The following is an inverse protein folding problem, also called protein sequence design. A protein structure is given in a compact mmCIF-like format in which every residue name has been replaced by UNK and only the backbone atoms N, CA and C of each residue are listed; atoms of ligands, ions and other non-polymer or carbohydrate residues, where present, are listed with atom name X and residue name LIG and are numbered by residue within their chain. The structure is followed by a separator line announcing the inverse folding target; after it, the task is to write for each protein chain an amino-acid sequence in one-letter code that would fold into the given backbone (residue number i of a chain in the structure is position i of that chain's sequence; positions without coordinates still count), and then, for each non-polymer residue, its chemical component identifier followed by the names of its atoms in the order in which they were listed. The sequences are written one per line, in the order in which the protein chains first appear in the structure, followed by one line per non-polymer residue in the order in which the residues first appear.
data_IF_483143598121
#
_entry.id   IF_483143598121
#
_cell.length_a   1.000
_cell.length_b   1.000
_cell.length_c   1.000
_cell.angle_alpha   90.00
_cell.angle_beta   90.00
_cell.angle_gamma   90.00
#
_symmetry.space_group_name_H-M   'P 1'
#
loop_
_entity.id
_entity.type
_entity.pdbx_description
1 polymer ?
#
# COMPACT_ATOMS: atom_id res chain seq x y z
N UNK A 1 -16.63 -13.54 -25.15
CA UNK A 1 -16.28 -12.49 -25.36
C UNK A 1 -14.50 -12.87 -25.98
N UNK A 2 -13.90 -12.47 -27.13
CA UNK A 2 -12.57 -13.23 -27.49
C UNK A 2 -11.73 -12.13 -27.26
N UNK A 3 -10.37 -12.15 -26.06
CA UNK A 3 -9.45 -11.12 -26.03
C UNK A 3 -8.72 -11.09 -26.83
N UNK A 4 -7.84 -9.64 -27.32
CA UNK A 4 -7.29 -9.03 -28.10
C UNK A 4 -5.59 -10.00 -28.18
N UNK A 5 -5.46 -11.08 -27.16
CA UNK A 5 -3.96 -12.29 -26.91
C UNK A 5 -4.72 -12.91 -28.02
N UNK A 6 -6.05 -13.39 -27.85
CA UNK A 6 -6.80 -14.57 -28.33
C UNK A 6 -6.51 -14.62 -30.22
N UNK A 7 -6.38 -13.73 -30.96
CA UNK A 7 -6.65 -13.40 -31.88
C UNK A 7 -5.41 -12.99 -33.07
N UNK A 8 -5.02 -13.03 -34.17
CA UNK A 8 -4.04 -12.19 -35.24
C UNK A 8 -4.10 -10.98 -34.77
N UNK A 9 -2.84 -9.93 -35.19
CA UNK A 9 -2.68 -9.10 -34.74
C UNK A 9 -3.95 -7.83 -35.90
N UNK A 10 -3.50 -8.12 -36.97
CA UNK A 10 -4.60 -7.98 -38.13
C UNK A 10 -5.83 -8.22 -37.68
N UNK A 11 -6.28 -8.58 -37.36
CA UNK A 11 -7.60 -9.15 -36.88
C UNK A 11 -8.34 -7.89 -35.39
N UNK A 12 -7.14 -8.10 -34.48
CA UNK A 12 -7.52 -7.11 -33.36
C UNK A 12 -6.95 -5.52 -34.21
N UNK A 13 -6.46 -4.83 -34.74
CA UNK A 13 -6.49 -3.83 -35.56
C UNK A 13 -7.47 -3.13 -36.05
N UNK A 14 -8.30 -4.47 -37.23
CA UNK A 14 -8.95 -4.14 -37.48
C UNK A 14 -10.32 -4.15 -36.60
N UNK A 15 -10.75 -4.51 -35.63
CA UNK A 15 -11.54 -4.42 -34.91
C UNK A 15 -11.26 -3.87 -33.21
N UNK A 16 -10.36 -2.68 -33.25
CA UNK A 16 -9.81 -2.32 -31.86
C UNK A 16 -11.35 -1.75 -30.81
N UNK A 17 -12.19 -1.23 -31.07
CA UNK A 17 -12.87 -0.58 -30.29
C UNK A 17 -13.99 -2.32 -29.66
N UNK A 18 -14.29 -2.75 -30.39
CA UNK A 18 -14.55 -4.96 -29.51
C UNK A 18 -13.61 -4.87 -28.60
N UNK A 19 -12.11 -5.49 -28.90
CA UNK A 19 -11.20 -5.54 -28.27
C UNK A 19 -10.86 -4.87 -26.31
N UNK A 20 -11.04 -3.25 -26.92
CA UNK A 20 -10.66 -2.31 -25.48
C UNK A 20 -11.70 -2.72 -24.45
N UNK A 21 -13.60 -3.02 -25.45
CA UNK A 21 -14.37 -3.41 -24.69
C UNK A 21 -14.47 -4.78 -23.77
N UNK A 22 -13.60 -5.75 -24.60
CA UNK A 22 -13.52 -6.90 -23.41
C UNK A 22 -12.15 -6.83 -22.32
N UNK A 23 -11.58 -6.03 -22.76
CA UNK A 23 -10.43 -5.69 -21.97
C UNK A 23 -10.88 -4.81 -20.48
N UNK A 24 -11.70 -4.26 -20.65
CA UNK A 24 -12.70 -2.92 -19.99
C UNK A 24 -13.17 -3.90 -19.49
N UNK A 25 -13.87 -5.02 -19.48
CA UNK A 25 -14.95 -6.09 -18.52
C UNK A 25 -14.18 -6.44 -17.66
N UNK A 26 -12.78 -6.73 -17.67
CA UNK A 26 -12.00 -7.32 -16.74
C UNK A 26 -11.06 -6.80 -15.77
N UNK A 27 -11.47 -5.31 -16.27
CA UNK A 27 -10.92 -4.16 -14.72
C UNK A 27 -11.59 -3.47 -14.07
N UNK A 28 -11.27 -4.52 -12.80
CA UNK A 28 -12.25 -4.13 -11.11
C UNK A 28 -11.48 -3.12 -10.35
N UNK A 29 -12.47 -2.56 -9.74
CA UNK A 29 -11.92 -1.90 -9.00
C UNK A 29 -11.75 -2.33 -7.31
N UNK A 30 -10.54 -2.06 -6.88
CA UNK A 30 -10.96 -2.85 -5.62
C UNK A 30 -11.14 -1.66 -4.50
N UNK A 31 -11.94 -0.45 -4.62
CA UNK A 31 -12.01 0.50 -3.42
C UNK A 31 -12.59 -0.12 -2.00
N UNK A 32 -13.36 -1.58 -2.34
CA UNK A 32 -14.08 -2.17 -1.13
C UNK A 32 -13.16 -3.06 -0.55
N UNK A 33 -12.13 -3.51 -0.87
CA UNK A 33 -11.11 -4.39 -0.44
C UNK A 33 -9.47 -4.15 -0.51
N UNK A 34 -8.70 -4.27 0.37
CA UNK A 34 -7.59 -3.79 0.80
C UNK A 34 -6.82 -4.83 0.77
N UNK A 35 -5.49 -5.17 0.85
CA UNK A 35 -4.52 -5.95 1.47
C UNK A 35 -4.25 -5.94 2.66
N UNK A 36 -4.32 -6.71 3.15
CA UNK A 36 -3.78 -6.86 4.51
C UNK A 36 -1.82 -7.09 4.51
N UNK A 37 -1.45 -5.96 4.56
CA UNK A 37 0.22 -5.56 4.70
C UNK A 37 0.45 -6.78 5.95
N UNK A 38 1.93 -7.12 6.43
CA UNK A 38 1.94 -7.87 7.70
C UNK A 38 2.42 -6.84 8.45
N UNK A 39 1.71 -5.90 8.76
CA UNK A 39 1.85 -4.75 9.81
C UNK A 39 0.63 -4.27 9.71
N UNK A 40 -0.24 -4.32 9.15
CA UNK A 40 -1.88 -4.48 10.06
C UNK A 40 -2.55 -4.81 10.89
N UNK A 41 -2.81 -4.15 11.59
CA UNK A 41 -3.63 -4.33 13.14
C UNK A 41 -5.07 -4.46 13.00
N UNK A 42 -5.70 -5.97 13.54
CA UNK A 42 -6.86 -5.79 13.14
C UNK A 42 -7.60 -5.52 14.57
N UNK A 43 -8.27 -5.40 14.76
CA UNK A 43 -9.50 -5.08 15.58
C UNK A 43 -8.95 -5.52 17.34
N UNK A 44 -9.44 -6.61 17.52
CA UNK A 44 -8.81 -7.62 18.29
C UNK A 44 -7.25 -6.90 19.16
N UNK A 45 -6.45 -7.00 18.19
CA UNK A 45 -5.27 -6.70 18.82
C UNK A 45 -5.06 -5.42 19.01
N UNK A 46 -6.07 -4.13 18.85
CA UNK A 46 -6.07 -2.92 19.07
C UNK A 46 -6.77 -2.77 20.38
N UNK A 47 -7.40 -3.54 20.27
CA UNK A 47 -8.84 -3.34 21.53
C UNK A 47 -7.73 -3.83 23.02
N UNK A 48 -6.98 -4.94 22.66
CA UNK A 48 -6.30 -5.37 23.98
C UNK A 48 -5.06 -3.90 24.31
N UNK A 49 -5.07 -3.07 23.74
CA UNK A 49 -3.99 -2.30 23.79
C UNK A 49 -4.66 -1.05 24.64
N UNK A 50 -5.93 -0.66 24.11
CA UNK A 50 -6.73 0.19 24.94
C UNK A 50 -7.35 -0.48 25.94
N UNK A 51 -7.38 -1.75 26.16
CA UNK A 51 -8.17 -2.29 27.46
C UNK A 51 -7.10 -2.24 28.61
N UNK A 52 -5.37 -2.71 27.80
CA UNK A 52 -4.39 -2.92 28.68
C UNK A 52 -3.97 -0.99 29.02
N UNK A 53 -4.50 0.09 28.36
CA UNK A 53 -4.31 1.36 28.99
C UNK A 53 -5.70 1.68 30.27
N UNK A 54 -6.40 1.23 29.65
CA UNK A 54 -7.40 1.83 30.77
C UNK A 54 -7.78 0.70 31.94
N UNK A 55 -6.92 -0.58 32.01
CA UNK A 55 -6.86 -0.80 33.34
C UNK A 55 -5.21 -0.18 33.98
N UNK A 56 -4.54 0.23 33.13
CA UNK A 56 -3.75 1.03 33.48
C UNK A 56 -3.62 2.21 34.28
N UNK A 57 -4.99 2.72 33.96
CA UNK A 57 -5.30 4.31 34.06
C UNK A 57 -6.21 4.43 35.24
N UNK A 58 -6.81 2.78 35.62
CA UNK A 58 -7.87 3.04 36.19
C UNK A 58 -9.12 3.82 35.88
N UNK A 59 -9.10 3.28 34.41
CA UNK A 59 -10.60 3.47 33.80
C UNK A 59 -10.40 5.02 33.39
N UNK A 60 -9.03 5.87 33.09
CA UNK A 60 -8.80 7.21 32.41
C UNK A 60 -8.66 7.63 34.10
N UNK A 61 -9.28 7.34 35.00
CA UNK A 61 -9.30 8.56 36.18
C UNK A 61 -7.83 9.24 36.99
N UNK A 62 -6.65 7.88 36.43
CA UNK A 62 -5.55 8.34 37.05
C UNK A 62 -4.29 8.20 35.49
N UNK A 63 -4.54 9.18 34.82
CA UNK A 63 -3.88 9.81 33.65
C UNK A 63 -2.23 10.14 33.94
N UNK A 64 -1.47 9.80 34.53
CA UNK A 64 -0.38 10.01 35.18
C UNK A 64 0.72 9.38 33.99
N UNK A 65 2.23 9.92 34.19
CA UNK A 65 3.37 9.94 33.17
C UNK A 65 3.64 8.44 33.44
N UNK A 66 3.70 7.86 34.78
CA UNK A 66 4.21 6.30 34.96
C UNK A 66 2.92 5.75 34.25
N UNK A 67 1.69 5.65 34.76
CA UNK A 67 1.01 4.50 34.01
C UNK A 67 1.00 4.35 32.73
N UNK A 68 0.73 5.27 31.97
CA UNK A 68 1.39 5.83 30.61
C UNK A 68 2.68 4.95 30.05
N UNK A 69 3.53 5.33 30.47
CA UNK A 69 5.20 4.93 29.76
C UNK A 69 5.08 3.61 30.93
N UNK A 70 4.44 2.83 31.50
CA UNK A 70 4.61 1.75 32.45
C UNK A 70 4.28 0.99 30.67
N UNK A 71 3.11 1.11 30.89
CA UNK A 71 1.98 0.64 29.53
C UNK A 71 2.74 0.23 28.22
N UNK A 72 3.17 1.51 27.69
CA UNK A 72 3.99 1.82 26.85
C UNK A 72 4.78 1.18 26.47
N UNK A 73 6.03 0.60 27.53
CA UNK A 73 6.45 -0.53 27.37
C UNK A 73 5.85 -2.00 27.89
N UNK A 74 5.59 -2.04 28.26
CA UNK A 74 4.62 -3.79 28.21
C UNK A 74 3.79 -4.09 26.96
N UNK A 75 2.53 -3.41 26.96
CA UNK A 75 1.97 -3.46 25.77
C UNK A 75 1.66 -2.25 24.43
N UNK A 76 3.21 -2.68 23.66
CA UNK A 76 3.30 -1.54 22.98
C UNK A 76 2.35 -1.28 21.94
N UNK A 77 1.25 -1.78 21.54
CA UNK A 77 0.31 -1.26 21.10
C UNK A 77 -0.66 -0.07 21.85
N UNK A 78 -0.63 -0.06 22.99
CA UNK A 78 -1.28 1.05 23.43
C UNK A 78 -0.55 2.48 22.91
N UNK A 79 0.83 2.09 22.68
CA UNK A 79 1.21 3.52 21.79
C UNK A 79 0.50 3.90 20.72
N UNK A 80 0.00 3.45 19.83
CA UNK A 80 -0.79 3.26 19.03
C UNK A 80 -2.04 4.09 19.08
N UNK A 81 -3.08 3.45 20.11
CA UNK A 81 -4.46 3.73 20.80
C UNK A 81 -3.95 5.09 21.40
N UNK A 82 -2.93 5.55 21.69
CA UNK A 82 -2.70 6.92 22.44
C UNK A 82 -2.56 7.76 21.13
N UNK A 83 -1.80 7.47 20.57
CA UNK A 83 -1.71 8.32 19.07
C UNK A 83 -3.28 8.32 18.59
N UNK A 84 -4.25 7.55 19.04
CA UNK A 84 -5.40 7.60 17.73
C UNK A 84 -6.10 8.48 18.70
N UNK A 85 -5.94 8.37 20.35
CA UNK A 85 -6.69 9.38 21.05
C UNK A 85 -6.39 10.56 20.43
N UNK A 86 -4.88 10.86 20.54
CA UNK A 86 -4.68 12.42 20.09
C UNK A 86 -4.72 13.16 18.68
N UNK A 87 -5.34 11.68 17.71
CA UNK A 87 -5.61 12.03 16.44
C UNK A 87 -4.05 12.57 15.67
N UNK A 88 -2.78 12.09 15.92
CA UNK A 88 -1.84 12.67 15.21
C UNK A 88 -0.96 11.73 14.13
N UNK A 89 -0.43 12.13 13.60
CA UNK A 89 0.59 11.17 13.03
C UNK A 89 1.65 10.70 13.73
N UNK A 90 2.72 9.78 13.25
CA UNK A 90 4.05 9.90 14.18
C UNK A 90 4.72 10.89 13.90
N UNK A 91 5.27 11.78 12.90
CA UNK A 91 5.32 12.78 12.50
C UNK A 91 5.44 13.61 13.52
N UNK A 92 4.32 14.24 13.41
CA UNK A 92 3.56 15.22 14.31
C UNK A 92 3.66 15.49 15.80
N UNK A 93 3.55 13.73 16.09
CA UNK A 93 3.59 13.62 17.41
C UNK A 93 5.14 13.80 18.21
N UNK A 94 6.02 13.95 16.95
CA UNK A 94 7.24 13.88 17.46
C UNK A 94 7.93 15.07 17.12
N UNK A 95 7.41 16.04 16.29
CA UNK A 95 7.64 17.41 16.19
C UNK A 95 6.85 18.23 17.89
N UNK A 96 6.01 17.50 17.64
CA UNK A 96 5.28 18.43 19.66
C UNK A 96 6.37 18.00 20.69
N UNK A 97 6.63 16.25 20.58
CA UNK A 97 7.26 15.89 22.27
C UNK A 97 8.61 17.24 21.85
N UNK A 98 9.63 16.97 20.70
CA UNK A 98 10.77 18.00 20.46
C UNK A 98 10.61 19.02 20.89
N UNK A 99 9.29 20.05 20.78
CA UNK A 99 9.12 21.47 21.45
C UNK A 99 8.50 21.40 22.46
N UNK A 100 8.01 20.71 23.01
CA UNK A 100 7.40 20.58 24.50
C UNK A 100 8.26 19.72 25.62
N UNK A 101 9.15 19.23 25.05
CA UNK A 101 10.31 18.71 25.98
C UNK A 101 11.77 19.42 26.10
N UNK A 102 13.11 18.68 26.65
CA UNK A 102 14.04 18.98 26.24
C UNK A 102 14.54 17.51 25.10
N UNK A 103 13.91 16.84 24.98
CA UNK A 103 14.24 15.42 24.69
C UNK A 103 14.09 15.71 23.16
N UNK A 104 14.85 15.59 21.92
CA UNK A 104 14.96 15.68 20.76
C UNK A 104 14.49 14.36 20.22
N UNK A 105 12.92 14.54 19.36
CA UNK A 105 12.11 13.07 18.98
C UNK A 105 12.79 13.31 17.45
N UNK A 106 13.77 12.57 17.08
CA UNK A 106 13.34 12.83 15.32
C UNK A 106 11.82 12.23 14.45
N UNK A 107 11.40 12.92 13.46
CA UNK A 107 10.48 12.29 13.14
C UNK A 107 10.40 10.56 12.13
N UNK A 108 11.69 10.32 11.79
CA UNK A 108 12.24 9.06 11.60
C UNK A 108 11.93 7.63 12.66
N UNK A 109 12.38 8.07 13.43
CA UNK A 109 12.65 7.40 15.24
C UNK A 109 11.08 6.87 15.00
N UNK A 110 9.89 8.41 15.52
CA UNK A 110 8.44 8.19 15.31
C UNK A 110 7.60 7.40 14.70
N UNK A 111 8.09 7.13 13.09
CA UNK A 111 7.85 6.18 11.98
C UNK A 111 8.34 4.62 12.59
N UNK A 112 10.02 4.50 12.81
CA UNK A 112 10.42 3.37 13.25
C UNK A 112 9.55 2.64 13.87
N UNK A 113 9.36 3.55 15.06
CA UNK A 113 8.56 2.91 16.48
C UNK A 113 7.35 2.30 15.75
N UNK A 114 6.37 3.05 15.46
CA UNK A 114 5.30 2.98 15.12
C UNK A 114 5.43 1.65 14.27
N UNK A 115 5.57 1.66 13.15
CA UNK A 115 6.64 0.34 12.15
C UNK A 115 6.51 -0.92 13.04
N UNK A 116 7.63 -0.65 14.01
CA UNK A 116 7.97 -1.78 15.15
C UNK A 116 6.93 -2.58 15.63
N UNK A 117 5.93 -1.71 16.35
CA UNK A 117 4.84 -1.90 16.87
C UNK A 117 4.17 -2.86 16.47
N UNK A 118 3.63 -1.83 14.94
CA UNK A 118 2.85 -2.84 13.87
C UNK A 118 3.41 -4.31 13.74
N UNK A 119 4.75 -4.41 13.50
CA UNK A 119 5.13 -5.93 13.16
C UNK A 119 4.59 -6.57 14.39
N UNK A 120 5.35 -6.16 15.94
CA UNK A 120 4.91 -6.95 17.04
C UNK A 120 3.97 -6.46 18.10
N UNK A 121 3.04 -5.96 18.06
CA UNK A 121 2.28 -5.32 18.72
C UNK A 121 1.99 -5.65 20.26
N UNK A 122 2.24 -6.83 20.91
CA UNK A 122 2.00 -7.41 22.17
C UNK A 122 3.61 -7.23 22.41
N UNK A 123 4.96 -7.62 22.14
CA UNK A 123 5.89 -7.75 22.54
C UNK A 123 6.58 -6.52 22.81
N UNK A 124 7.02 -6.82 24.00
CA UNK A 124 7.18 -5.55 25.37
C UNK A 124 8.90 -5.02 24.40
N UNK A 125 8.47 -3.73 24.82
CA UNK A 125 9.75 -2.77 24.18
C UNK A 125 11.05 -3.00 25.58
N UNK A 126 12.09 -3.70 24.89
CA UNK A 126 13.28 -2.75 25.68
C UNK A 126 13.96 -1.98 25.63
N UNK A 127 13.87 -1.37 27.40
CA UNK A 127 14.72 -0.21 27.58
C UNK A 127 15.97 -0.27 26.63
N UNK A 128 16.39 0.90 25.97
CA UNK A 128 17.78 0.83 25.58
C UNK A 128 18.22 2.41 25.30
N UNK A 129 18.66 3.18 26.06
CA UNK A 129 19.18 4.57 26.16
C UNK A 129 18.39 5.45 25.76
N UNK A 130 18.80 6.19 24.36
CA UNK A 130 18.35 6.96 23.61
C UNK A 130 16.93 6.73 23.09
N UNK A 131 16.54 5.53 22.86
CA UNK A 131 15.40 5.04 22.06
C UNK A 131 14.23 5.12 23.97
N UNK A 132 14.69 4.88 25.43
CA UNK A 132 13.51 4.90 26.11
C UNK A 132 13.65 6.37 26.49
N UNK A 133 14.24 6.98 26.63
CA UNK A 133 14.20 9.08 26.39
C UNK A 133 13.20 9.44 25.45
N UNK A 134 13.33 9.02 23.80
CA UNK A 134 12.49 9.66 23.29
C UNK A 134 10.92 9.07 23.41
N UNK A 135 10.82 7.75 24.08
CA UNK A 135 9.75 7.12 23.84
C UNK A 135 8.54 7.93 25.44
N UNK A 136 9.55 8.24 26.24
CA UNK A 136 9.20 9.00 27.43
C UNK A 136 8.91 10.19 27.21
N UNK A 137 9.61 10.82 26.37
CA UNK A 137 9.22 12.42 25.54
C UNK A 137 8.10 12.40 24.60
N UNK A 138 7.68 11.54 24.10
CA UNK A 138 6.29 11.08 23.19
C UNK A 138 5.06 11.07 24.70
N UNK A 139 5.45 9.81 25.70
CA UNK A 139 4.40 9.58 26.50
C UNK A 139 4.01 11.00 27.26
N UNK A 140 5.21 11.71 27.70
CA UNK A 140 4.97 12.76 28.33
C UNK A 140 4.07 14.26 28.03
N UNK A 141 4.35 13.99 27.02
CA UNK A 141 3.70 15.26 25.57
C UNK A 141 1.78 14.28 25.72
N UNK A 142 1.69 12.84 25.57
CA UNK A 142 0.29 12.48 25.66
C UNK A 142 -0.58 12.56 26.60
N UNK A 143 0.36 12.40 27.73
CA UNK A 143 -0.18 12.53 28.96
C UNK A 143 -1.00 14.09 29.53
N UNK A 144 0.24 15.03 28.90
CA UNK A 144 -0.47 16.23 29.16
C UNK A 144 -1.25 16.76 28.92
N UNK A 145 -1.36 16.30 27.40
CA UNK A 145 -2.53 16.38 26.17
C UNK A 145 -3.97 16.01 26.67
N UNK A 146 -4.01 14.63 27.09
CA UNK A 146 -4.83 14.16 27.35
C UNK A 146 -5.57 14.45 29.01
N UNK A 147 -4.88 14.78 29.70
CA UNK A 147 -5.37 15.12 31.38
C UNK A 147 -5.89 16.90 31.10
N UNK A 148 -5.24 17.41 30.48
CA UNK A 148 -5.04 19.40 30.64
C UNK A 148 -6.16 19.99 29.95
N UNK A 149 -6.97 19.27 29.10
CA UNK A 149 -8.08 19.52 27.78
C UNK A 149 -7.49 20.79 27.00
N UNK A 150 -8.59 21.68 26.12
CA UNK A 150 -8.53 21.98 25.52
C UNK A 150 -8.22 23.18 25.76
N UNK A 151 -7.00 24.35 25.38
CA UNK A 151 -6.64 25.67 25.58
C UNK A 151 -8.03 26.36 24.76
N UNK A 152 -8.17 27.32 25.15
CA UNK A 152 -9.24 29.16 23.99
C UNK A 152 -8.12 28.68 22.96
N UNK A 153 -8.82 28.75 21.78
CA UNK A 153 -7.84 29.03 20.80
C UNK A 153 -9.48 30.78 19.91
N UNK A 154 -8.57 30.98 18.88
CA UNK A 154 -9.42 31.88 17.96
C UNK A 154 -10.94 31.52 17.35
N UNK A 155 -11.99 32.55 17.79
CA UNK A 155 -13.36 31.67 17.26
C UNK A 155 -13.24 31.08 15.28
N UNK A 156 -12.32 31.47 14.85
CA UNK A 156 -11.84 30.45 13.15
C UNK A 156 -10.83 29.37 13.52
N UNK A 157 -10.47 29.05 14.89
CA UNK A 157 -9.30 28.32 14.73
C UNK A 157 -10.29 27.13 14.91
N UNK A 158 -10.17 25.94 14.92
CA UNK A 158 -10.34 24.73 15.43
C UNK A 158 -9.31 23.62 16.47
N UNK A 159 -9.29 23.87 17.72
CA UNK A 159 -8.30 22.55 18.49
C UNK A 159 -8.21 21.23 17.59
N UNK A 160 -7.54 20.68 17.75
CA UNK A 160 -7.30 19.10 17.06
C UNK A 160 -8.40 18.50 18.09
N UNK A 161 -7.70 18.67 19.69
CA UNK A 161 -8.42 17.70 20.74
C UNK A 161 -9.69 18.56 21.10
N UNK A 162 -10.66 19.37 20.09
CA UNK A 162 -11.87 19.92 20.76
C UNK A 162 -12.94 19.03 19.65
N UNK A 163 -13.15 17.82 20.33
CA UNK A 163 -13.88 16.46 20.27
C UNK A 163 -14.66 16.03 21.34
N UNK A 164 -15.71 15.70 21.01
CA UNK A 164 -16.47 14.65 22.11
C UNK A 164 -15.75 14.21 23.46
N UNK A 165 -14.37 13.52 22.87
CA UNK A 165 -13.81 12.15 23.43
C UNK A 165 -12.59 13.18 24.33
N UNK A 166 -12.10 13.98 23.99
CA UNK A 166 -10.99 15.32 24.43
C UNK A 166 -11.10 16.32 24.68
N UNK A 167 -12.42 17.17 24.37
CA UNK A 167 -12.13 18.47 25.02
C UNK A 167 -11.81 19.02 26.24
N UNK A 168 -12.73 18.60 26.92
CA UNK A 168 -12.21 18.42 28.49
C UNK A 168 -11.57 17.98 29.17
N UNK A 169 -10.48 16.86 28.27
CA UNK A 169 -9.24 16.13 28.90
C UNK A 169 -9.78 14.80 29.77
N UNK A 170 -9.38 14.44 31.02
CA UNK A 170 -9.49 13.01 31.12
C UNK A 170 -10.96 13.08 31.89
N UNK A 171 -11.64 14.28 31.97
CA UNK A 171 -12.86 13.97 31.89
C UNK A 171 -13.81 13.62 31.09
N UNK A 172 -13.43 13.91 29.54
CA UNK A 172 -14.15 13.47 28.34
C UNK A 172 -14.10 12.22 27.93
N UNK A 173 -12.92 11.49 28.38
CA UNK A 173 -11.89 10.33 28.29
C UNK A 173 -13.09 9.06 28.82
N UNK A 174 -12.80 9.48 30.47
CA UNK A 174 -13.32 8.70 31.37
C UNK A 174 -14.73 8.71 31.29
N UNK A 175 -15.89 10.10 30.78
CA UNK A 175 -17.14 10.09 30.42
C UNK A 175 -17.34 8.88 29.45
N UNK A 176 -16.46 9.01 28.14
CA UNK A 176 -16.75 7.78 26.99
C UNK A 176 -16.51 6.70 27.25
N UNK A 177 -15.40 6.57 28.34
CA UNK A 177 -14.64 5.08 28.38
C UNK A 177 -15.88 4.36 29.71
N UNK A 178 -17.12 4.76 30.14
CA UNK A 178 -17.63 4.20 31.28
C UNK A 178 -19.25 4.50 30.56
N UNK A 179 -19.25 4.98 29.45
CA UNK A 179 -20.70 5.16 28.49
C UNK A 179 -20.55 3.99 28.15
N UNK A 180 -21.73 2.87 27.73
CA UNK A 180 -21.80 1.84 27.33
C UNK A 180 -21.22 1.69 25.85
N UNK A 181 -20.88 2.63 25.46
CA UNK A 181 -20.46 2.55 23.90
C UNK A 181 -18.85 2.35 23.48
N UNK A 182 -18.63 1.51 22.35
CA UNK A 182 -17.63 1.06 21.99
C UNK A 182 -16.11 1.84 21.68
N UNK A 183 -15.79 2.52 22.79
CA UNK A 183 -15.07 3.69 22.49
C UNK A 183 -13.76 3.10 21.87
N UNK A 184 -13.14 1.56 22.05
CA UNK A 184 -11.79 1.31 21.02
C UNK A 184 -12.39 0.75 19.77
N UNK A 185 -13.73 0.83 19.51
CA UNK A 185 -13.66 0.86 17.85
C UNK A 185 -13.75 2.40 17.29
N UNK A 186 -14.36 3.30 17.75
CA UNK A 186 -13.71 4.71 17.40
C UNK A 186 -12.33 5.07 16.93
N UNK A 187 -11.57 4.76 18.08
CA UNK A 187 -10.57 5.00 18.20
C UNK A 187 -9.86 3.99 17.15
N UNK A 188 -9.77 3.13 16.75
CA UNK A 188 -9.77 1.87 16.10
C UNK A 188 -10.09 2.72 14.64
N UNK A 189 -11.35 3.33 14.32
CA UNK A 189 -11.64 3.84 13.08
C UNK A 189 -10.65 4.73 12.46
N UNK A 190 -10.58 5.92 13.53
CA UNK A 190 -9.69 7.03 13.60
C UNK A 190 -8.26 6.59 13.13
N UNK A 191 -7.46 5.43 13.72
CA UNK A 191 -6.14 4.76 13.74
C UNK A 191 -6.30 4.31 11.87
N UNK A 192 -7.13 3.69 11.68
CA UNK A 192 -7.83 3.38 10.24
C UNK A 192 -7.35 4.79 9.09
N UNK A 193 -8.03 5.56 9.67
CA UNK A 193 -7.77 6.96 8.91
C UNK A 193 -9.59 7.07 8.84
N UNK A 194 -9.50 8.41 7.50
CA UNK A 194 -11.35 8.59 7.30
C UNK A 194 -12.16 7.67 6.72
N UNK A 195 -11.35 6.33 6.15
CA UNK A 195 -11.35 4.92 6.45
C UNK A 195 -10.38 4.44 6.41
N UNK A 196 -9.91 4.57 5.45
CA UNK A 196 -9.01 3.89 4.86
C UNK A 196 -7.46 4.45 4.14
N UNK A 197 -7.30 5.63 4.34
CA UNK A 197 -6.00 6.38 3.55
C UNK A 197 -5.27 6.40 4.08
N UNK A 198 -4.33 6.33 5.96
CA UNK A 198 -3.54 6.16 6.15
C UNK A 198 -2.84 4.48 5.80
N UNK A 199 -4.17 3.45 6.14
CA UNK A 199 -4.07 2.15 5.32
C UNK A 199 -3.29 1.84 3.84
N UNK A 200 -3.81 2.20 3.19
CA UNK A 200 -3.39 2.77 1.70
C UNK A 200 -2.71 2.87 1.20
N UNK A 201 -1.59 4.15 1.80
CA UNK A 201 -1.16 4.84 1.66
C UNK A 201 0.36 4.24 2.02
N UNK A 202 0.25 3.18 3.18
CA UNK A 202 0.91 2.12 3.60
C UNK A 202 1.04 1.29 3.14
N UNK A 203 0.48 0.70 2.48
CA UNK A 203 -0.04 -0.57 1.57
C UNK A 203 -0.07 -0.69 -0.26
N UNK A 204 0.59 0.46 -0.33
CA UNK A 204 0.39 1.25 -1.63
C UNK A 204 0.99 0.40 -2.54
N UNK A 205 2.50 0.37 -2.15
CA UNK A 205 3.15 -0.84 -2.55
C UNK A 205 2.92 -2.43 -2.96
N UNK A 206 1.73 -2.61 -1.86
CA UNK A 206 1.62 -4.20 -1.86
C UNK A 206 0.19 -4.33 -2.64
N UNK A 207 -0.01 -3.24 -2.77
CA UNK A 207 -1.50 -3.23 -4.16
C UNK A 207 -1.11 -3.26 -5.23
N UNK A 208 0.30 -2.61 -5.76
CA UNK A 208 1.21 -2.61 -6.62
C UNK A 208 2.15 -3.62 -6.78
N UNK A 209 2.53 -4.48 -6.09
CA UNK A 209 3.24 -5.40 -5.95
C UNK A 209 2.31 -7.40 -5.86
N UNK A 210 1.10 -7.11 -5.72
CA UNK A 210 -0.21 -7.91 -6.26
C UNK A 210 0.21 -8.24 -7.23
N UNK A 211 0.20 -7.45 -8.84
CA UNK A 211 -0.31 -7.91 -9.97
C UNK A 211 1.35 -8.64 -10.12
N UNK A 212 2.63 -7.88 -9.42
CA UNK A 212 3.66 -8.48 -9.46
C UNK A 212 4.06 -9.58 -9.25
N UNK A 213 3.37 -9.66 -7.88
CA UNK A 213 3.76 -11.32 -7.57
C UNK A 213 3.00 -12.24 -8.13
N UNK A 214 1.42 -12.02 -9.10
CA UNK A 214 0.94 -13.08 -9.57
C UNK A 214 1.31 -13.37 -10.78
N UNK A 215 2.00 -12.19 -11.53
CA UNK A 215 2.80 -12.63 -13.17
C UNK A 215 4.02 -13.63 -12.53
N UNK A 216 5.12 -13.67 -11.35
CA UNK A 216 6.01 -14.22 -10.74
C UNK A 216 5.45 -15.77 -10.59
N UNK A 217 4.62 -15.62 -9.72
CA UNK A 217 3.44 -17.52 -9.04
C UNK A 217 3.52 -18.12 -10.87
N UNK A 218 2.44 -17.18 -11.15
CA UNK A 218 2.56 -17.82 -12.84
C UNK A 218 3.62 -18.44 -13.74
N UNK A 219 4.90 -17.67 -13.55
CA UNK A 219 6.25 -18.06 -14.62
C UNK A 219 6.75 -18.91 -13.27
N UNK A 220 7.02 -19.22 -12.25
CA UNK A 220 7.51 -19.53 -11.07
C UNK A 220 6.80 -21.29 -11.31
N UNK A 221 5.35 -21.31 -11.51
CA UNK A 221 4.96 -22.45 -11.35
C UNK A 221 4.81 -23.27 -12.94
N UNK A 222 5.45 -22.15 -14.03
CA UNK A 222 5.85 -22.81 -15.22
C UNK A 222 6.83 -23.46 -15.70
N UNK A 223 7.83 -22.57 -14.97
CA UNK A 223 9.20 -22.90 -14.44
C UNK A 223 10.05 -22.10 -15.74
N UNK A 224 9.68 -21.13 -15.58
CA UNK A 224 10.00 -20.12 -16.90
C UNK A 224 11.20 -19.59 -16.17
N UNK A 225 12.73 -19.54 -16.91
CA UNK A 225 13.21 -18.36 -16.29
C UNK A 225 12.95 -17.05 -16.46
N UNK A 226 13.43 -15.85 -15.72
CA UNK A 226 13.20 -14.50 -15.55
C UNK A 226 14.33 -13.88 -14.32
N UNK A 227 14.38 -12.79 -14.79
CA UNK A 227 14.93 -11.18 -14.21
C UNK A 227 14.07 -10.41 -13.73
N UNK A 228 13.47 -10.62 -12.68
CA UNK A 228 12.59 -9.40 -11.83
C UNK A 228 13.60 -8.42 -11.34
N UNK A 229 12.91 -6.89 -12.03
CA UNK A 229 13.92 -5.62 -11.69
C UNK A 229 13.02 -5.03 -10.66
N UNK A 230 14.35 -4.11 -9.74
CA UNK A 230 13.91 -3.58 -8.77
C UNK A 230 13.67 -2.03 -9.32
N UNK A 231 13.27 -1.32 -7.67
CA UNK A 231 13.00 0.05 -7.90
C UNK A 231 14.21 1.02 -8.29
N UNK A 232 14.41 1.35 -9.38
CA UNK A 232 14.69 2.38 -10.02
C UNK A 232 16.15 1.98 -10.17
N UNK A 233 16.27 0.29 -10.75
CA UNK A 233 17.36 -0.06 -11.01
C UNK A 233 17.56 0.52 -12.53
N UNK A 234 18.78 0.05 -13.05
CA UNK A 234 19.42 0.36 -14.77
C UNK A 234 20.19 -0.88 -15.03
N UNK A 235 19.49 -0.79 -16.17
CA UNK A 235 20.26 -2.39 -17.22
C UNK A 235 20.63 -1.95 -18.24
N UNK A 236 21.86 -2.21 -18.49
CA UNK A 236 22.01 -1.50 -20.54
C UNK A 236 21.12 -2.07 -21.30
N UNK A 237 21.01 -0.97 -22.18
CA UNK A 237 20.28 -1.27 -23.66
C UNK A 237 18.97 -1.26 -23.45
N UNK A 238 18.73 -0.59 -21.74
CA UNK A 238 16.86 0.12 -21.81
C UNK A 238 17.27 1.58 -21.01
N UNK A 239 16.55 2.39 -21.68
CA UNK A 239 16.83 3.73 -20.51
C UNK A 239 15.63 3.75 -19.10
N UNK A 240 14.55 3.05 -19.33
CA UNK A 240 14.02 2.23 -18.47
C UNK A 240 13.85 1.00 -18.21
N UNK A 241 14.24 0.64 -17.36
CA UNK A 241 14.19 -0.60 -17.44
C UNK A 241 12.60 -1.66 -16.70
N UNK A 242 12.10 -2.59 -17.83
CA UNK A 242 10.96 -3.47 -17.71
C UNK A 242 11.19 -4.51 -16.25
N UNK A 243 9.72 -4.50 -15.88
CA UNK A 243 9.80 -5.08 -14.70
C UNK A 243 10.09 -6.60 -14.61
N UNK A 244 9.78 -7.52 -15.82
CA UNK A 244 10.75 -8.87 -15.85
C UNK A 244 11.04 -8.94 -17.61
N UNK A 245 11.64 -9.44 -17.33
CA UNK A 245 12.97 -9.46 -18.41
C UNK A 245 13.03 -11.42 -18.78
N UNK A 246 12.93 -11.79 -19.88
CA UNK A 246 12.46 -13.54 -19.65
C UNK A 246 13.84 -13.49 -21.08
N UNK A 247 14.68 -14.50 -21.10
CA UNK A 247 14.45 -15.47 -19.62
C UNK A 247 15.42 -15.07 -18.76
N UNK A 248 16.38 -13.89 -19.61
CA UNK A 248 17.26 -12.73 -18.65
C UNK A 248 17.95 -11.47 -19.43
N UNK A 249 18.47 -10.66 -18.70
CA UNK A 249 18.96 -9.36 -18.95
C UNK A 249 19.84 -9.10 -19.91
N UNK A 250 20.52 -10.41 -20.60
CA UNK A 250 21.37 -10.78 -21.59
C UNK A 250 21.21 -10.99 -23.10
N UNK A 251 19.89 -11.73 -23.28
CA UNK A 251 19.52 -11.67 -24.36
C UNK A 251 17.55 -12.01 -23.54
N UNK A 252 17.18 -11.21 -23.81
CA UNK A 252 15.97 -10.44 -23.55
C UNK A 252 14.43 -10.97 -25.30
N UNK A 253 13.96 -11.75 -24.75
CA UNK A 253 12.92 -12.26 -25.71
C UNK A 253 11.43 -11.93 -25.79
N UNK A 254 11.45 -12.02 -24.29
CA UNK A 254 10.26 -11.64 -23.50
C UNK A 254 10.05 -10.23 -22.24
N UNK A 255 9.70 -9.25 -22.78
CA UNK A 255 9.21 -8.27 -21.39
C UNK A 255 7.99 -8.19 -21.04
N UNK A 256 8.05 -7.78 -19.59
CA UNK A 256 6.76 -7.88 -19.62
C UNK A 256 6.59 -6.97 -18.50
N UNK A 257 5.73 -5.78 -18.71
CA UNK A 257 5.26 -4.60 -17.59
C UNK A 257 3.69 -4.62 -16.62
N UNK A 258 3.71 -4.44 -15.74
CA UNK A 258 2.74 -4.14 -14.60
C UNK A 258 3.04 -3.77 -14.17
N UNK A 259 1.10 -2.63 -14.73
CA UNK A 259 0.56 -1.75 -13.78
C UNK A 259 -0.64 -1.56 -13.35
N UNK A 260 -0.90 -0.58 -12.59
CA UNK A 260 -2.00 -1.23 -11.66
C UNK A 260 -2.58 0.95 -12.08
N UNK A 261 -3.58 0.88 -11.90
CA UNK A 261 -4.43 2.29 -11.74
C UNK A 261 -5.49 2.24 -11.62
N UNK A 262 -5.84 3.51 -10.42
CA UNK A 262 -6.54 3.29 -9.77
C UNK A 262 -7.66 4.55 -10.19
N UNK A 263 -6.85 5.39 -10.65
CA UNK A 263 -7.57 6.88 -11.08
C UNK A 263 -7.59 7.12 -12.25
N UNK A 264 -7.57 8.16 -12.79
CA UNK A 264 -7.55 8.56 -14.50
C UNK A 264 -6.44 9.18 -14.94
N UNK A 265 -6.27 10.16 -13.91
CA UNK A 265 -5.01 11.23 -13.73
C UNK A 265 -3.77 10.62 -14.10
N UNK A 266 -3.37 9.52 -13.17
CA UNK A 266 -1.87 8.57 -13.53
C UNK A 266 -1.87 7.49 -14.51
N UNK A 267 -3.09 7.20 -15.28
CA UNK A 267 -3.40 6.27 -16.13
C UNK A 267 -2.41 6.56 -17.56
N UNK A 268 -2.73 7.68 -17.61
CA UNK A 268 -1.98 8.00 -19.10
C UNK A 268 -0.32 7.61 -19.17
N UNK A 269 -0.08 8.54 -18.21
CA UNK A 269 1.81 8.08 -17.86
C UNK A 269 2.47 6.64 -17.76
N UNK A 270 1.22 6.25 -17.20
CA UNK A 270 1.82 4.59 -17.11
C UNK A 270 1.72 3.95 -18.46
N UNK A 271 0.89 4.19 -19.55
CA UNK A 271 0.81 3.76 -21.12
C UNK A 271 1.58 3.73 -21.66
N UNK A 272 2.02 5.41 -21.89
CA UNK A 272 3.28 6.18 -22.24
C UNK A 272 4.54 5.17 -21.93
N UNK A 273 4.73 4.43 -21.40
CA UNK A 273 6.32 3.64 -21.24
C UNK A 273 6.11 1.98 -21.84
N UNK A 274 4.66 1.42 -21.72
CA UNK A 274 4.82 0.31 -22.55
C UNK A 274 4.75 0.22 -24.09
N UNK A 275 4.45 1.74 -24.35
CA UNK A 275 4.58 1.92 -25.39
C UNK A 275 6.02 2.50 -26.15
N UNK A 276 6.86 2.98 -25.21
CA UNK A 276 7.93 3.10 -25.23
C UNK A 276 9.00 1.63 -25.53
N UNK A 277 8.57 1.01 -24.82
CA UNK A 277 8.84 -0.96 -25.09
C UNK A 277 9.06 -1.14 -26.40
N UNK A 278 7.53 -0.74 -26.62
CA UNK A 278 6.50 -1.44 -27.99
C UNK A 278 7.70 -1.14 -29.22
N UNK A 279 8.10 0.62 -29.16
CA UNK A 279 8.80 0.84 -30.18
C UNK A 279 10.18 0.81 -29.89
N UNK A 280 10.70 0.28 -29.39
CA UNK A 280 11.95 -0.16 -29.07
C UNK A 280 12.10 -1.24 -29.25
N UNK A 281 11.18 -2.42 -28.96
CA UNK A 281 10.59 -3.88 -29.52
C UNK A 281 10.72 -3.68 -31.29
N UNK A 282 10.65 -2.64 -31.75
CA UNK A 282 10.03 -3.07 -33.80
C UNK A 282 11.10 -1.54 -34.03
N UNK A 283 12.30 -0.93 -33.24
CA UNK A 283 12.99 -0.11 -33.78
C UNK A 283 14.50 -0.85 -34.60
N UNK A 284 14.21 -0.72 -36.15
CA UNK A 284 15.30 -1.21 -37.04
C UNK A 284 15.15 -2.69 -37.02
N UNK A 285 13.67 -3.06 -37.01
CA UNK A 285 13.13 -4.04 -37.50
C UNK A 285 11.76 -4.44 -38.28
N UNK A 286 11.79 -5.24 -39.49
CA UNK A 286 10.79 -5.27 -39.84
C UNK A 286 9.29 -5.18 -39.12
N UNK A 287 8.22 -4.88 -39.64
CA UNK A 287 7.28 -4.63 -38.81
C UNK A 287 6.39 -6.03 -38.41
N UNK A 288 7.00 -6.98 -38.63
CA UNK A 288 6.75 -8.63 -38.14
C UNK A 288 7.42 -9.05 -37.62
N UNK A 289 8.45 -8.98 -37.14
CA UNK A 289 9.38 -9.41 -36.55
C UNK A 289 9.99 -8.18 -35.25
N UNK A 290 9.50 -8.33 -34.29
CA UNK A 290 9.76 -7.17 -33.10
C UNK A 290 11.33 -8.32 -32.57
N UNK A 291 12.37 -7.38 -32.06
CA UNK A 291 13.35 -7.63 -31.28
C UNK A 291 12.96 -8.89 -30.11
N UNK A 292 11.76 -8.29 -29.08
CA UNK A 292 10.87 -9.19 -28.32
C UNK A 292 9.35 -8.70 -27.83
N UNK A 293 9.02 -9.49 -27.55
CA UNK A 293 7.44 -9.48 -27.17
C UNK A 293 7.10 -8.83 -26.17
N UNK A 294 6.52 -7.83 -26.48
CA UNK A 294 6.03 -6.69 -25.17
C UNK A 294 4.51 -7.19 -24.61
N UNK A 295 4.97 -7.62 -22.75
CA UNK A 295 3.54 -8.16 -22.41
C UNK A 295 3.64 -7.15 -21.66
N UNK A 296 1.83 -6.31 -21.37
CA UNK A 296 1.34 -5.48 -20.38
C UNK A 296 0.23 -6.19 -19.82
N UNK A 297 0.52 -6.71 -18.58
CA UNK A 297 -0.20 -6.71 -17.27
C UNK A 297 -1.29 -5.61 -16.65
N UNK A 298 -2.04 -5.50 -16.69
CA UNK A 298 -2.80 -4.48 -15.92
C UNK A 298 -3.82 -4.74 -14.97
N UNK A 299 -3.98 -3.67 -14.02
CA UNK A 299 -5.31 -3.62 -12.98
C UNK A 299 -6.15 -2.38 -12.63
N UNK A 300 -6.58 -2.18 -12.28
CA UNK A 300 -7.63 -1.26 -11.45
C UNK A 300 -8.39 -0.61 -12.19
N UNK A 301 -9.07 0.28 -11.83
CA UNK A 301 -10.42 1.08 -13.06
C UNK A 301 -10.09 2.05 -14.20
N UNK A 302 -8.20 3.07 -13.21
CA UNK A 302 -7.91 3.82 -14.27
C UNK A 302 -7.78 3.87 -15.50
N UNK A 303 -7.58 2.78 -16.14
CA UNK A 303 -7.34 2.49 -18.12
C UNK A 303 -8.57 2.13 -17.89
N UNK A 304 -10.15 1.66 -17.22
CA UNK A 304 -10.99 1.16 -17.52
C UNK A 304 -12.28 2.75 -18.28
N UNK A 305 -11.58 3.78 -17.93
CA UNK A 305 -12.67 5.30 -18.35
C UNK A 305 -12.07 5.51 -19.86
N UNK A 306 -10.51 5.35 -20.25
CA UNK A 306 -9.02 5.85 -21.42
C UNK A 306 -9.39 4.86 -22.50
N UNK A 307 -10.33 4.38 -23.13
CA UNK A 307 -10.41 4.14 -24.39
C UNK A 307 -9.28 3.72 -25.14
N UNK A 308 -9.09 5.12 -25.97
CA UNK A 308 -7.65 5.61 -26.72
C UNK A 308 -6.34 5.26 -26.29
N UNK A 309 -6.36 5.49 -24.73
CA UNK A 309 -5.07 4.90 -24.20
C UNK A 309 -4.79 3.08 -24.16
N UNK A 310 -6.27 2.58 -24.03
CA UNK A 310 -6.41 0.83 -24.20
C UNK A 310 -5.60 0.65 -25.87
N UNK A 311 -6.42 1.79 -26.53
CA UNK A 311 -5.94 0.89 -27.78
C UNK A 311 -4.81 1.38 -28.53
N UNK A 312 -4.12 2.16 -27.63
CA UNK A 312 -2.47 2.66 -27.94
C UNK A 312 -1.94 1.58 -26.99
N UNK A 313 -2.34 1.18 -26.02
CA UNK A 313 -1.40 -0.62 -24.82
C UNK A 313 -1.59 -1.39 -25.89
N UNK A 314 -2.81 -1.71 -26.74
CA UNK A 314 -3.22 -3.19 -27.66
C UNK A 314 -2.07 -2.91 -28.76
N UNK A 315 -2.17 -2.03 -29.25
CA UNK A 315 -1.04 -1.42 -30.49
C UNK A 315 0.37 -2.08 -30.36
N UNK A 316 0.59 -0.95 -28.76
CA UNK A 316 2.07 -1.46 -28.78
C UNK A 316 2.35 -2.84 -28.70
N UNK A 317 1.71 -3.52 -27.63
CA UNK A 317 1.79 -4.79 -27.36
C UNK A 317 1.63 -6.20 -28.30
N UNK A 318 1.04 -5.37 -29.76
CA UNK A 318 0.04 -6.71 -30.40
C UNK A 318 -1.13 -6.86 -29.60
N UNK A 319 -1.69 -6.79 -28.67
CA UNK A 319 -2.97 -7.39 -28.20
C UNK A 319 -2.45 -8.28 -26.91
N UNK A 320 -1.13 -8.18 -26.62
CA UNK A 320 -0.61 -8.82 -25.53
C UNK A 320 -0.87 -8.37 -23.99
N UNK A 321 -1.83 -8.02 -23.83
CA UNK A 321 -2.45 -7.26 -22.77
C UNK A 321 -3.16 -8.20 -21.98
N UNK A 322 -2.85 -8.17 -20.82
CA UNK A 322 -3.09 -9.19 -19.81
C UNK A 322 -3.72 -8.66 -18.09
N UNK A 323 -5.08 -9.23 -17.59
CA UNK A 323 -5.43 -7.86 -15.94
C UNK A 323 -5.22 -9.16 -15.24
N UNK A 324 -5.33 -9.07 -13.82
CA UNK A 324 -5.47 -10.27 -13.02
C UNK A 324 -6.81 -11.26 -13.04
N UNK A 325 -7.58 -10.81 -13.82
CA UNK A 325 -8.80 -11.87 -14.27
C UNK A 325 -8.32 -13.04 -14.87
N UNK A 326 -7.38 -12.76 -15.68
CA UNK A 326 -7.09 -13.81 -16.74
C UNK A 326 -5.64 -14.17 -16.93
N UNK A 327 -4.80 -13.78 -16.22
CA UNK A 327 -3.45 -14.29 -16.03
C UNK A 327 -2.89 -15.30 -15.89
N UNK A 328 -4.06 -16.37 -16.22
CA UNK A 328 -4.03 -17.66 -15.89
C UNK A 328 -3.71 -18.35 -17.67
N UNK A 329 -3.98 -17.34 -18.47
CA UNK A 329 -3.90 -17.35 -19.78
C UNK A 329 -2.56 -16.91 -20.57
N UNK A 330 -1.86 -16.20 -19.32
CA UNK A 330 -0.36 -15.48 -19.85
C UNK A 330 0.25 -16.55 -20.43
N UNK A 331 0.76 -17.85 -19.97
CA UNK A 331 1.73 -18.47 -20.56
C UNK A 331 1.41 -19.04 -22.10
N UNK A 332 -0.15 -19.51 -22.37
CA UNK A 332 -0.59 -20.02 -23.30
C UNK A 332 -0.69 -19.19 -24.78
N UNK A 333 -0.86 -17.69 -24.14
CA UNK A 333 -1.43 -17.14 -25.54
C UNK A 333 -0.16 -16.37 -25.57
N UNK A 334 1.23 -16.60 -25.49
CA UNK A 334 2.35 -15.69 -25.43
C UNK A 334 3.67 -16.33 -25.70
N UNK A 335 4.56 -15.94 -26.31
CA UNK A 335 6.25 -16.82 -26.45
C UNK A 335 6.21 -17.73 -24.92
N UNK A 336 5.73 -16.76 -23.94
CA UNK A 336 6.03 -17.63 -22.71
C UNK A 336 6.58 -19.16 -22.77
N UNK A 337 5.18 -19.57 -23.41
CA UNK A 337 5.03 -21.30 -23.87
C UNK A 337 6.74 -21.96 -24.18
N UNK A 338 7.53 -21.05 -24.72
CA UNK A 338 8.60 -21.49 -25.94
C UNK A 338 9.67 -21.74 -24.51
N UNK A 339 9.55 -21.11 -23.10
CA UNK A 339 10.44 -21.05 -22.24
C UNK A 339 10.05 -22.13 -20.96
N UNK A 340 8.88 -22.72 -21.13
CA UNK A 340 8.20 -23.50 -20.16
C UNK A 340 9.06 -24.78 -19.81
N UNK A 341 9.33 -24.90 -18.78
CA UNK A 341 9.90 -26.38 -18.26
C UNK A 341 9.15 -27.06 -17.27
N UNK A 342 8.60 -26.91 -17.02
CA UNK A 342 6.88 -27.45 -15.97
C UNK A 342 5.74 -27.74 -16.85
N UNK A 343 5.68 -28.67 -17.23
CA UNK A 343 4.32 -28.99 -17.77
C UNK A 343 3.26 -28.84 -16.87
N UNK A 344 1.94 -28.66 -17.41
CA UNK A 344 0.83 -28.72 -16.30
C UNK A 344 0.64 -30.02 -15.75
N UNK A 345 0.53 -30.26 -14.95
CA UNK A 345 -0.17 -31.32 -14.15
C UNK A 345 -1.54 -32.24 -14.51
N UNK A 346 -1.63 -32.77 -15.55
CA UNK A 346 -3.54 -33.12 -15.53
C UNK A 346 -4.21 -33.04 -14.47
N UNK A 347 -5.22 -32.42 -14.33
CA UNK A 347 -6.26 -32.62 -13.82
C UNK A 347 -6.93 -33.86 -13.25
#
# INVERSE_FOLDING_TARGET
MRFPFEVPFSEMEASLDEFVTAVFSCLASEFLVMPKGVGFIEYPVFEKGYEALKQATSAFEDISQESITRVAFEVPISIIVIRAMLGLTPPEWAYLATQRTSVRVDQGFARALDRKIRFAPLKPLKPSGVSTERVNALMEVAFKLLRDGVPQVENNKLHRLDKADTKYGKESIRHLANMGFPYPMVLYERFLGRPFAGHRDSVSELVGDSLESAIEDVLTKAGISYRKTKRAERIPGFDQTPDFIIPNEFNPEILIEAKITEDDGTARDKVTRVQHLGALAIADQPTNQPKYEVIACIAGRGLGVRREDMKKLLLATRGKVFTSQNLDRLVEFTRLKEFQTKKKQPA
#
